data_IF_791665293197
#
_entry.id   IF_791665293197
#
_cell.length_a   1.000
_cell.length_b   1.000
_cell.length_c   1.000
_cell.angle_alpha   90.00
_cell.angle_beta   90.00
_cell.angle_gamma   90.00
#
_symmetry.space_group_name_H-M   'P 1'
#
loop_
_entity.id
_entity.type
_entity.pdbx_description
1 polymer ?
#
# COMPACT_ATOMS: atom_id res chain seq x y z
N UNK A 1 19.46 -2.25 68.09
CA UNK A 1 20.08 -2.67 65.95
C UNK A 1 18.73 -2.52 65.40
N UNK A 2 17.26 -1.75 65.79
CA UNK A 2 16.89 -1.74 64.78
C UNK A 2 16.11 -0.23 64.78
N UNK A 3 17.19 0.53 65.25
CA UNK A 3 17.36 2.23 64.60
C UNK A 3 18.04 2.39 63.23
N UNK A 4 18.96 1.83 63.07
CA UNK A 4 19.60 1.63 61.58
C UNK A 4 18.99 1.63 60.68
N UNK A 5 18.02 0.23 60.91
CA UNK A 5 17.37 -0.37 59.06
C UNK A 5 16.30 0.37 58.84
N UNK A 6 15.34 1.60 59.64
CA UNK A 6 14.54 2.12 59.61
C UNK A 6 15.30 3.85 58.61
N UNK A 7 16.54 4.21 58.69
CA UNK A 7 17.18 5.26 57.85
C UNK A 7 17.61 4.72 56.60
N UNK A 8 17.09 3.26 56.24
CA UNK A 8 17.84 2.77 54.99
C UNK A 8 16.41 2.16 53.92
N UNK A 9 15.18 2.37 54.58
CA UNK A 9 14.23 1.58 54.13
C UNK A 9 14.08 2.48 52.44
N UNK A 10 14.22 3.82 52.13
CA UNK A 10 14.36 4.06 50.57
C UNK A 10 15.35 3.78 49.91
N UNK A 11 16.58 2.83 50.58
CA UNK A 11 17.36 2.01 49.69
C UNK A 11 16.25 0.71 48.48
N UNK A 12 14.89 0.57 48.67
CA UNK A 12 14.27 -0.40 48.51
C UNK A 12 13.61 0.51 47.19
N UNK A 13 13.69 1.82 47.43
CA UNK A 13 12.70 2.34 45.78
C UNK A 13 14.33 2.28 45.04
N UNK A 14 15.36 3.01 45.46
CA UNK A 14 16.77 2.76 44.85
C UNK A 14 17.09 1.93 43.53
N UNK A 15 16.39 1.09 44.29
CA UNK A 15 16.72 -0.80 43.41
C UNK A 15 15.35 -1.08 42.73
N UNK A 16 14.27 -0.38 42.89
CA UNK A 16 13.14 -0.85 42.36
C UNK A 16 13.24 -0.47 41.31
N UNK A 17 12.95 -1.43 40.14
CA UNK A 17 12.55 -1.13 38.35
C UNK A 17 11.80 -0.16 38.11
N UNK A 18 10.82 0.01 38.35
CA UNK A 18 9.59 0.81 37.84
C UNK A 18 10.05 2.28 38.43
N UNK A 19 10.50 2.31 39.95
CA UNK A 19 11.48 3.91 40.88
C UNK A 19 12.45 4.23 39.15
N UNK A 20 13.64 3.37 39.22
CA UNK A 20 14.47 3.82 38.31
C UNK A 20 14.01 3.79 36.63
N UNK A 21 12.93 3.69 36.38
CA UNK A 21 12.38 3.34 34.91
C UNK A 21 11.39 4.78 34.65
N UNK A 22 10.81 5.04 35.84
CA UNK A 22 10.11 6.19 35.80
C UNK A 22 10.64 7.04 36.16
N UNK A 23 11.86 7.56 36.95
CA UNK A 23 12.72 8.82 37.27
C UNK A 23 13.78 8.69 35.92
N UNK A 24 13.89 7.69 35.15
CA UNK A 24 14.79 8.05 33.73
C UNK A 24 13.48 8.22 32.23
N UNK A 25 12.70 7.76 32.59
CA UNK A 25 11.99 7.60 31.78
C UNK A 25 10.11 7.68 31.94
N UNK A 26 9.98 9.23 32.75
CA UNK A 26 8.69 9.55 32.96
C UNK A 26 7.16 8.92 32.15
N UNK A 27 6.51 8.58 32.85
CA UNK A 27 5.36 7.98 31.50
C UNK A 27 4.07 8.21 32.26
N UNK A 28 2.82 8.35 32.32
CA UNK A 28 1.72 8.52 32.47
C UNK A 28 1.21 7.18 33.36
N UNK A 29 1.29 5.95 32.71
CA UNK A 29 1.02 4.69 33.57
C UNK A 29 1.81 4.67 35.05
N UNK A 30 3.56 5.51 34.59
CA UNK A 30 4.47 4.91 36.10
C UNK A 30 4.09 5.81 37.29
N UNK A 31 3.53 6.86 36.54
CA UNK A 31 3.09 8.10 37.69
C UNK A 31 1.83 7.69 38.69
N UNK A 32 0.16 7.01 37.68
CA UNK A 32 -0.68 6.52 37.83
C UNK A 32 0.00 5.31 39.64
N UNK A 33 0.45 4.60 38.69
CA UNK A 33 1.44 3.08 39.74
C UNK A 33 1.46 3.79 41.07
N UNK A 34 2.95 5.02 41.03
CA UNK A 34 2.94 5.60 42.13
C UNK A 34 2.17 6.16 43.26
N UNK A 35 1.22 7.02 42.30
CA UNK A 35 0.28 7.54 43.53
C UNK A 35 -0.82 7.02 43.93
N UNK A 36 -0.93 6.09 43.29
CA UNK A 36 -1.76 4.73 43.82
C UNK A 36 -0.99 3.99 45.53
N UNK A 37 0.62 3.79 44.70
CA UNK A 37 0.98 3.08 45.67
C UNK A 37 0.94 4.17 47.45
N UNK A 38 1.18 5.18 46.96
CA UNK A 38 1.50 6.55 48.32
C UNK A 38 -0.22 6.69 48.59
N UNK A 39 -0.98 6.42 47.94
CA UNK A 39 -2.58 6.46 48.93
C UNK A 39 -3.08 5.54 49.69
N UNK A 40 -2.19 3.76 49.01
CA UNK A 40 -2.71 2.46 49.91
C UNK A 40 -1.72 2.76 50.89
N UNK A 41 -0.47 3.23 50.40
CA UNK A 41 0.60 3.32 51.90
C UNK A 41 1.28 4.90 52.34
N UNK A 42 0.48 5.58 53.05
CA UNK A 42 1.16 7.03 53.47
C UNK A 42 2.02 7.11 54.19
N UNK A 43 2.67 5.85 54.99
CA UNK A 43 3.56 5.79 55.99
C UNK A 43 4.89 5.89 54.50
N UNK A 44 5.13 5.23 53.88
CA UNK A 44 6.06 5.17 52.96
C UNK A 44 6.71 6.13 52.34
N UNK A 45 5.82 7.52 52.30
CA UNK A 45 5.57 8.62 51.60
C UNK A 45 7.04 9.38 52.03
N UNK A 46 7.40 9.30 53.05
CA UNK A 46 8.40 9.56 53.62
C UNK A 46 10.02 8.74 53.41
N UNK A 47 9.59 7.52 53.15
CA UNK A 47 11.04 6.35 52.24
C UNK A 47 11.14 6.88 50.92
N UNK A 48 9.82 7.44 50.03
CA UNK A 48 9.57 7.75 49.06
C UNK A 48 10.42 8.79 48.60
N UNK A 49 10.08 10.01 49.00
CA UNK A 49 10.52 11.79 49.17
C UNK A 49 12.16 11.47 49.51
N UNK A 50 13.06 10.34 50.00
CA UNK A 50 14.08 10.53 50.43
C UNK A 50 14.48 9.72 49.23
N UNK A 51 13.91 8.77 49.10
CA UNK A 51 14.68 8.02 47.37
C UNK A 51 14.87 8.89 46.43
N UNK A 52 13.63 9.50 46.40
CA UNK A 52 13.36 10.50 45.36
C UNK A 52 14.71 11.75 45.69
N UNK A 53 14.96 12.26 46.38
CA UNK A 53 16.56 13.02 47.23
C UNK A 53 17.56 12.79 46.77
N UNK A 54 17.84 11.53 47.07
CA UNK A 54 18.86 10.60 46.87
C UNK A 54 19.34 10.51 45.12
N UNK A 55 18.06 9.88 44.80
CA UNK A 55 17.95 9.54 43.06
C UNK A 55 18.75 11.12 42.30
N UNK A 56 18.38 12.29 42.85
CA UNK A 56 18.40 13.63 42.31
C UNK A 56 20.36 13.86 42.43
N UNK A 57 20.78 12.91 43.31
CA UNK A 57 22.05 13.06 43.69
C UNK A 57 23.02 12.16 42.93
N UNK A 58 22.45 11.42 41.97
CA UNK A 58 22.85 9.77 41.26
C UNK A 58 23.98 10.59 40.12
N UNK A 59 24.92 10.57 39.92
CA UNK A 59 25.13 10.99 38.87
C UNK A 59 25.13 9.70 37.64
N UNK A 60 24.27 9.76 37.09
CA UNK A 60 23.79 8.95 36.23
C UNK A 60 25.00 9.38 34.81
N UNK A 61 25.92 8.87 34.59
CA UNK A 61 27.61 9.15 33.98
C UNK A 61 27.55 10.16 32.94
N UNK A 62 28.30 11.43 32.67
CA UNK A 62 27.94 12.39 32.06
C UNK A 62 28.69 11.81 30.91
N UNK A 63 28.75 10.64 30.37
CA UNK A 63 28.72 10.32 28.82
C UNK A 63 28.57 11.00 28.06
N UNK A 64 29.21 12.02 27.87
CA UNK A 64 29.09 12.67 26.81
C UNK A 64 29.15 12.13 25.26
N UNK A 65 28.27 12.03 24.74
CA UNK A 65 28.47 10.87 23.52
C UNK A 65 29.13 11.52 22.59
N UNK A 66 30.66 11.29 21.91
CA UNK A 66 30.87 12.18 21.19
C UNK A 66 30.46 12.61 20.01
N UNK A 67 30.47 13.70 19.32
CA UNK A 67 29.53 13.98 18.49
C UNK A 67 29.99 13.23 17.10
N UNK A 68 31.09 13.05 16.95
CA UNK A 68 30.86 12.10 15.80
C UNK A 68 30.29 11.16 15.81
N UNK A 69 30.10 9.93 16.90
CA UNK A 69 29.26 9.45 17.12
C UNK A 69 28.10 9.52 17.18
N UNK A 70 27.44 10.42 17.63
CA UNK A 70 25.90 10.95 17.55
C UNK A 70 25.57 11.08 16.21
N UNK A 71 26.45 11.85 15.15
CA UNK A 71 26.14 12.23 14.07
C UNK A 71 26.30 10.39 13.06
N UNK A 72 26.82 9.87 13.01
CA UNK A 72 27.04 8.47 12.47
C UNK A 72 25.89 7.84 12.70
N UNK A 73 25.30 7.59 14.10
CA UNK A 73 24.27 7.10 14.49
C UNK A 73 22.75 7.89 13.84
N UNK A 74 22.84 9.55 13.46
CA UNK A 74 21.92 9.79 13.09
C UNK A 74 21.36 9.66 11.43
N UNK A 75 23.23 9.53 10.38
CA UNK A 75 23.53 9.22 9.77
C UNK A 75 22.91 7.90 8.99
N UNK A 76 23.15 7.00 10.17
CA UNK A 76 22.27 5.70 9.95
C UNK A 76 21.22 5.21 9.77
N UNK A 77 20.70 6.36 10.79
CA UNK A 77 19.07 6.32 10.96
C UNK A 77 18.17 7.03 10.01
N UNK A 78 18.58 8.03 8.99
CA UNK A 78 18.75 8.47 7.93
C UNK A 78 18.68 7.45 6.70
N UNK A 79 19.65 6.89 6.78
CA UNK A 79 20.12 6.39 5.57
C UNK A 79 18.80 4.63 5.33
N UNK A 80 18.89 4.46 6.82
CA UNK A 80 17.33 3.24 7.14
C UNK A 80 16.28 3.55 6.79
N UNK A 81 15.72 4.97 6.82
CA UNK A 81 14.66 5.61 6.09
C UNK A 81 14.33 5.57 5.17
N UNK A 82 15.28 6.51 4.31
CA UNK A 82 15.46 6.41 2.94
C UNK A 82 15.76 5.04 2.12
N UNK A 83 15.93 4.04 2.71
CA UNK A 83 16.14 2.78 2.24
C UNK A 83 14.89 2.24 2.28
N UNK A 84 14.17 2.44 3.19
CA UNK A 84 12.46 1.72 3.83
C UNK A 84 12.21 2.66 2.87
N UNK A 85 11.58 3.75 2.60
CA UNK A 85 10.43 4.63 1.93
C UNK A 85 11.10 4.43 0.23
N UNK A 86 12.43 4.04 -0.13
CA UNK A 86 12.65 3.99 -2.03
C UNK A 86 12.03 2.55 -1.87
N UNK A 87 12.07 1.54 -1.47
CA UNK A 87 11.22 0.31 -1.50
C UNK A 87 10.04 0.58 -1.10
N UNK A 88 9.36 1.16 -0.34
CA UNK A 88 7.69 1.34 -0.55
C UNK A 88 7.32 1.96 -1.93
N UNK A 89 8.18 3.32 -2.49
CA UNK A 89 8.40 3.88 -3.63
C UNK A 89 8.17 2.99 -5.06
N UNK A 90 9.20 1.68 -5.27
CA UNK A 90 9.81 1.40 -6.21
C UNK A 90 8.32 -0.11 -6.27
N UNK A 91 8.00 -0.58 -5.13
CA UNK A 91 7.18 -1.45 -4.95
C UNK A 91 5.77 -0.88 -5.87
N UNK A 92 5.02 -0.03 -5.03
CA UNK A 92 3.82 1.16 -5.76
C UNK A 92 4.18 1.26 -7.52
N UNK A 93 5.36 1.94 -8.10
CA UNK A 93 5.57 1.94 -9.74
C UNK A 93 5.26 0.42 -9.65
N UNK A 94 5.69 -0.71 -9.42
CA UNK A 94 5.87 -2.08 -10.08
C UNK A 94 4.57 -2.67 -10.10
N UNK A 95 3.85 -2.06 -8.85
CA UNK A 95 2.05 -2.24 -9.29
C UNK A 95 1.15 -1.78 -10.31
N UNK A 96 1.74 -0.44 -10.50
CA UNK A 96 1.25 0.94 -11.35
C UNK A 96 1.54 0.11 -12.84
N UNK A 97 2.95 -0.18 -12.79
CA UNK A 97 3.04 -0.97 -14.20
C UNK A 97 2.39 -1.82 -15.00
N UNK A 98 1.94 -2.99 -13.84
CA UNK A 98 1.24 -4.42 -13.71
C UNK A 98 0.36 -3.77 -14.18
N UNK A 99 -0.61 -3.06 -13.30
CA UNK A 99 -2.09 -2.96 -14.14
C UNK A 99 -2.15 -2.03 -14.82
N UNK A 100 -1.24 -1.48 -15.63
CA UNK A 100 -1.77 -1.16 -16.46
C UNK A 100 -1.19 -1.99 -17.83
N UNK A 101 -0.27 -2.89 -17.92
CA UNK A 101 0.03 -3.90 -18.24
C UNK A 101 -1.22 -4.75 -18.70
N UNK A 102 -1.61 -5.18 -17.96
CA UNK A 102 -3.23 -6.33 -17.37
C UNK A 102 -4.02 -5.37 -18.30
N UNK A 103 -4.25 -4.03 -18.09
CA UNK A 103 -5.33 -3.25 -18.93
C UNK A 103 -5.00 -3.32 -20.29
N UNK A 104 -3.99 -2.99 -20.98
CA UNK A 104 -3.25 -3.26 -22.29
C UNK A 104 -3.91 -4.50 -22.40
N UNK A 105 -3.54 -5.90 -22.37
CA UNK A 105 -3.81 -7.07 -22.46
C UNK A 105 -5.18 -7.25 -22.73
N UNK A 106 -6.52 -6.59 -21.30
CA UNK A 106 -7.36 -6.86 -21.70
C UNK A 106 -8.10 -6.00 -22.66
N UNK A 107 -7.48 -5.31 -22.99
CA UNK A 107 -7.97 -3.92 -23.88
C UNK A 107 -7.74 -5.11 -25.36
N UNK A 108 -6.88 -5.49 -25.86
CA UNK A 108 -6.00 -6.08 -27.04
C UNK A 108 -6.95 -7.35 -27.23
N UNK A 109 -7.41 -8.05 -26.40
CA UNK A 109 -8.22 -9.23 -25.85
C UNK A 109 -9.51 -8.94 -26.64
N UNK A 110 -10.07 -7.63 -25.93
CA UNK A 110 -11.72 -7.35 -26.45
C UNK A 110 -11.24 -6.54 -27.62
N UNK A 111 -11.06 -6.30 -28.36
CA UNK A 111 -10.43 -5.83 -29.73
C UNK A 111 -10.41 -7.09 -30.86
N UNK A 112 -9.32 -7.96 -30.43
CA UNK A 112 -9.84 -9.38 -30.80
C UNK A 112 -11.11 -9.49 -30.77
N UNK A 113 -11.27 -9.91 -29.95
CA UNK A 113 -12.68 -10.55 -29.71
C UNK A 113 -14.15 -9.74 -30.32
N UNK A 114 -13.96 -8.57 -30.52
CA UNK A 114 -14.87 -7.51 -31.51
C UNK A 114 -15.01 -7.81 -32.88
N UNK A 115 -13.66 -7.66 -33.13
CA UNK A 115 -13.26 -7.48 -34.58
C UNK A 115 -13.70 -9.47 -35.43
N UNK A 116 -13.71 -10.13 -34.23
CA UNK A 116 -13.75 -11.54 -34.45
C UNK A 116 -15.79 -11.61 -34.96
N UNK A 117 -16.34 -11.16 -34.07
CA UNK A 117 -17.39 -11.28 -33.93
C UNK A 117 -18.28 -10.27 -34.90
N UNK A 118 -17.53 -9.13 -35.38
CA UNK A 118 -17.84 -7.91 -36.50
C UNK A 118 -17.32 -9.06 -37.99
N UNK A 119 -16.31 -9.84 -38.49
CA UNK A 119 -16.13 -10.98 -39.46
C UNK A 119 -16.79 -11.92 -39.49
N UNK A 120 -17.50 -12.49 -38.37
CA UNK A 120 -18.46 -13.74 -38.41
C UNK A 120 -19.85 -13.14 -38.97
N UNK A 121 -20.11 -11.55 -38.38
CA UNK A 121 -21.22 -11.40 -38.59
C UNK A 121 -21.69 -10.77 -40.24
N UNK A 122 -20.03 -10.33 -40.63
CA UNK A 122 -20.11 -10.03 -42.23
C UNK A 122 -19.97 -10.88 -43.21
N UNK A 123 -19.54 -11.99 -42.85
CA UNK A 123 -19.63 -13.68 -43.65
C UNK A 123 -21.19 -14.19 -43.95
N UNK A 124 -21.80 -13.85 -42.81
CA UNK A 124 -23.51 -13.57 -43.04
C UNK A 124 -23.96 -13.26 -43.88
N UNK A 125 -23.55 -11.72 -44.09
CA UNK A 125 -23.96 -10.90 -45.09
C UNK A 125 -23.20 -10.86 -46.73
N UNK A 126 -22.58 -11.77 -46.77
CA UNK A 126 -21.89 -11.97 -48.08
C UNK A 126 -23.06 -12.59 -48.84
N UNK A 127 -23.86 -11.70 -49.71
CA UNK A 127 -25.13 -11.75 -50.32
C UNK A 127 -24.98 -12.87 -51.84
N UNK A 128 -25.46 -13.94 -51.46
CA UNK A 128 -25.45 -15.03 -52.38
C UNK A 128 -26.40 -14.44 -53.45
N UNK A 129 -26.18 -14.27 -54.54
CA UNK A 129 -27.00 -13.88 -55.67
C UNK A 129 -27.42 -15.16 -56.36
N UNK A 130 -29.08 -15.53 -55.83
CA UNK A 130 -29.46 -16.27 -56.64
C UNK A 130 -30.54 -16.05 -58.21
N UNK A 131 -30.06 -16.30 -59.10
CA UNK A 131 -30.51 -16.13 -60.35
C UNK A 131 -32.09 -16.68 -60.47
N UNK A 132 -32.94 -16.00 -60.54
CA UNK A 132 -34.34 -16.70 -60.71
C UNK A 132 -34.80 -16.60 -62.00
N UNK A 133 -35.16 -17.56 -62.67
CA UNK A 133 -35.57 -18.07 -64.26
C UNK A 133 -36.82 -16.48 -63.97
N UNK A 134 -36.43 -16.04 -65.36
CA UNK A 134 -37.17 -15.14 -65.67
C UNK A 134 -38.21 -15.58 -66.48
N UNK A 135 -39.29 -15.31 -66.12
CA UNK A 135 -41.07 -15.37 -66.89
C UNK A 135 -41.23 -15.17 -67.82
N UNK A 136 -40.45 -13.73 -68.33
CA UNK A 136 -40.62 -13.05 -69.44
C UNK A 136 -40.16 -13.40 -70.54
N UNK A 137 -40.95 -13.79 -71.72
CA UNK A 137 -41.07 -14.55 -72.96
C UNK A 137 -40.09 -13.62 -73.89
N UNK A 138 -39.99 -11.88 -73.85
CA UNK A 138 -38.93 -11.23 -74.62
C UNK A 138 -37.89 -10.63 -74.30
N UNK A 139 -37.13 -11.28 -74.62
CA UNK A 139 -35.11 -11.01 -74.33
C UNK A 139 -35.38 -9.78 -75.32
N UNK A 140 -34.55 -8.00 -74.68
CA UNK A 140 -34.58 -7.09 -75.34
C UNK A 140 -32.77 -7.10 -75.20
N UNK A 141 -32.46 -6.31 -76.19
CA UNK A 141 -30.83 -5.95 -76.67
C UNK A 141 -30.62 -4.68 -76.75
N UNK A 142 -30.05 -3.70 -75.78
CA UNK A 142 -29.72 -2.22 -75.80
C UNK A 142 -28.53 -2.27 -76.30
N UNK A 143 -28.11 -1.61 -77.26
CA UNK A 143 -26.39 -1.46 -77.22
C UNK A 143 -26.32 -0.17 -78.53
N UNK A 144 -25.72 1.17 -77.97
CA UNK A 144 -25.43 2.39 -78.41
C UNK A 144 -26.98 3.22 -79.09
N UNK A 145 -27.70 3.17 -77.84
CA UNK A 145 -28.93 3.67 -78.01
C UNK A 145 -29.85 3.35 -79.14
N UNK A 146 -29.66 1.92 -79.53
CA UNK A 146 -30.93 0.93 -80.22
C UNK A 146 -31.23 -0.02 -79.32
N UNK A 147 -32.54 -0.41 -79.53
CA UNK A 147 -33.01 -1.57 -78.70
C UNK A 147 -33.53 -2.77 -79.52
N UNK A 148 -32.86 -4.05 -80.14
CA UNK A 148 -33.72 -4.95 -80.43
C UNK A 148 -34.34 -5.81 -79.22
N UNK A 149 -35.87 -6.72 -80.05
CA UNK A 149 -36.03 -7.82 -79.22
C UNK A 149 -36.35 -8.97 -79.90
N UNK A 150 -35.77 -9.96 -78.73
CA UNK A 150 -35.86 -11.14 -79.42
C UNK A 150 -37.50 -12.30 -78.86
N UNK A 151 -38.02 -12.88 -79.18
CA UNK A 151 -39.14 -13.52 -78.40
C UNK A 151 -38.13 -15.19 -78.19
N UNK A 152 -37.26 -15.62 -78.81
CA UNK A 152 -36.63 -17.02 -78.34
C UNK A 152 -35.22 -16.53 -77.93
N UNK A 153 -34.49 -17.84 -77.51
CA UNK A 153 -33.29 -17.52 -77.14
C UNK A 153 -32.28 -17.43 -78.44
N UNK A 154 -31.04 -16.60 -78.84
CA UNK A 154 -30.55 -16.31 -79.95
C UNK A 154 -29.16 -17.10 -79.68
N UNK A 155 -29.08 -18.23 -80.52
CA UNK A 155 -27.90 -18.76 -81.21
C UNK A 155 -26.80 -17.84 -81.57
N UNK A 156 -25.77 -17.82 -80.95
CA UNK A 156 -24.67 -16.79 -81.58
C UNK A 156 -24.16 -17.62 -82.13
#
# INVERSE_FOLDING_TARGET
MRLQREHNDFIRFLKDEKFIQWKLFPNDELRAYWEDFLEKFPDERKNFELAEEHFRHINLSSYKLPEEKKQEAIRRLEHSLARYARRQTLRRFTYAAAACAAALVLSLLYIQKSTDWLRDNENISAGYIVGSELESKDILFITGGKTASFQENVDI
#
